data_IF_452805081553
#
_entry.id   IF_452805081553
#
_cell.length_a   1.000
_cell.length_b   1.000
_cell.length_c   1.000
_cell.angle_alpha   90.00
_cell.angle_beta   90.00
_cell.angle_gamma   90.00
#
_symmetry.space_group_name_H-M   'P 1'
#
loop_
_entity.id
_entity.type
_entity.pdbx_description
1 polymer ?
#
# COMPACT_ATOMS: atom_id res chain seq x y z
N UNK A 1 24.71 15.79 -14.63
CA UNK A 1 23.35 15.43 -15.82
C UNK A 1 21.84 15.63 -14.89
N UNK A 2 21.04 17.37 -15.02
CA UNK A 2 19.78 16.54 -14.22
C UNK A 2 18.99 15.82 -15.03
N UNK A 3 19.06 14.75 -14.66
CA UNK A 3 17.44 13.57 -15.03
C UNK A 3 16.50 13.80 -15.08
N UNK A 4 15.46 13.25 -15.88
CA UNK A 4 14.04 13.25 -15.25
C UNK A 4 13.50 12.06 -13.91
N UNK A 5 13.17 12.20 -12.97
CA UNK A 5 12.54 11.41 -12.28
C UNK A 5 11.05 11.02 -12.54
N UNK A 6 10.36 10.45 -12.73
CA UNK A 6 9.07 9.66 -12.72
C UNK A 6 9.02 9.45 -11.40
N UNK A 7 8.06 9.57 -10.63
CA UNK A 7 7.17 9.04 -9.81
C UNK A 7 6.39 8.22 -9.92
N UNK A 8 6.54 7.14 -9.04
CA UNK A 8 5.37 6.08 -8.86
C UNK A 8 4.10 6.45 -8.53
N UNK A 9 2.89 5.91 -8.65
CA UNK A 9 1.82 6.15 -7.96
C UNK A 9 1.79 6.23 -6.10
N UNK A 10 2.64 5.47 -5.51
CA UNK A 10 2.99 5.19 -4.59
C UNK A 10 3.54 6.59 -3.92
N UNK A 11 4.85 6.98 -4.39
CA UNK A 11 5.51 8.56 -4.37
C UNK A 11 4.86 9.83 -4.53
N UNK A 12 3.84 9.53 -5.56
CA UNK A 12 2.62 11.09 -5.58
C UNK A 12 1.70 10.76 -4.57
N UNK A 13 1.37 9.92 -4.14
CA UNK A 13 0.38 9.58 -2.66
C UNK A 13 1.35 10.00 -1.81
N UNK A 14 2.51 9.96 -1.28
CA UNK A 14 3.37 10.24 -0.31
C UNK A 14 3.22 12.07 -0.40
N UNK A 15 3.81 12.38 -1.44
CA UNK A 15 3.86 14.09 -2.03
C UNK A 15 2.22 14.42 -1.19
N UNK A 16 1.11 13.96 -2.42
CA UNK A 16 -0.23 14.21 -2.15
C UNK A 16 -0.73 14.12 -1.01
N UNK A 17 -0.44 13.33 0.04
CA UNK A 17 -0.78 12.78 1.49
C UNK A 17 -0.74 13.92 2.10
N UNK A 18 1.14 14.14 2.06
CA UNK A 18 1.47 15.34 3.06
C UNK A 18 0.90 16.77 2.46
N UNK A 19 0.45 16.84 0.97
CA UNK A 19 0.35 18.52 0.43
C UNK A 19 -1.13 18.49 1.00
N UNK A 20 -2.13 17.36 1.35
CA UNK A 20 -3.52 17.49 1.76
C UNK A 20 -3.45 17.52 3.32
N UNK A 21 -2.96 16.99 4.17
CA UNK A 21 -2.50 17.08 5.16
C UNK A 21 -2.45 18.77 5.21
N UNK A 22 -1.30 19.47 4.79
CA UNK A 22 -0.23 20.60 5.54
C UNK A 22 -1.66 21.67 4.78
N UNK A 23 -2.45 21.79 3.89
CA UNK A 23 -3.46 22.73 3.31
C UNK A 23 -4.65 22.51 4.68
N UNK A 24 -4.91 21.32 4.58
CA UNK A 24 -5.96 21.06 5.86
C UNK A 24 -5.69 21.70 7.01
N UNK A 25 -4.66 21.57 7.55
CA UNK A 25 -4.17 21.90 9.38
C UNK A 25 -3.93 23.74 8.99
N UNK A 26 -3.17 24.13 7.76
CA UNK A 26 -3.69 25.68 7.56
C UNK A 26 -5.33 26.33 7.76
N UNK A 27 -6.05 25.46 7.58
CA UNK A 27 -7.12 25.90 7.75
C UNK A 27 -8.29 25.39 9.12
N UNK A 28 -7.53 24.48 9.43
CA UNK A 28 -8.16 23.93 10.83
C UNK A 28 -6.68 23.84 11.83
N UNK A 29 -6.46 25.00 12.68
CA UNK A 29 -5.58 25.28 13.58
C UNK A 29 -5.91 24.58 14.69
N UNK A 30 -6.76 24.16 14.63
CA UNK A 30 -7.53 23.49 16.53
C UNK A 30 -6.65 21.26 16.12
N UNK A 31 -5.51 21.25 16.72
CA UNK A 31 -5.43 20.34 16.73
C UNK A 31 -6.45 18.89 16.94
N UNK A 32 -7.59 19.45 17.93
CA UNK A 32 -8.58 18.32 18.24
C UNK A 32 -9.19 18.02 16.56
N UNK A 33 -9.15 18.92 15.76
CA UNK A 33 -10.20 19.00 14.12
C UNK A 33 -9.63 17.59 13.87
N UNK A 34 -8.03 16.79 13.71
CA UNK A 34 -7.17 15.94 13.67
C UNK A 34 -8.51 14.50 13.62
N UNK A 35 -9.09 14.53 14.83
CA UNK A 35 -9.73 13.28 14.97
C UNK A 35 -11.03 13.00 14.40
N UNK A 36 -10.96 13.68 13.46
CA UNK A 36 -12.31 13.49 12.41
C UNK A 36 -11.52 13.55 11.01
N UNK A 37 -10.14 13.86 10.28
CA UNK A 37 -9.65 13.35 9.36
C UNK A 37 -9.72 11.69 9.02
N UNK A 38 -9.60 11.62 7.57
CA UNK A 38 -8.83 10.05 7.92
C UNK A 38 -8.78 10.43 6.31
N UNK A 39 -7.20 9.30 6.01
CA UNK A 39 -7.31 9.09 4.69
C UNK A 39 -7.08 7.69 4.23
N UNK A 40 -7.29 7.47 2.89
CA UNK A 40 -7.85 5.80 2.66
C UNK A 40 -6.48 5.96 1.84
N UNK A 41 -6.51 3.80 1.71
CA UNK A 41 -5.12 3.53 0.47
C UNK A 41 -5.95 1.84 0.28
N UNK A 42 -6.07 1.29 -0.74
CA UNK A 42 -6.08 0.35 -1.37
C UNK A 42 -4.53 -0.97 0.23
N UNK A 43 -5.20 -2.54 0.51
CA UNK A 43 -4.69 -2.90 1.11
C UNK A 43 -3.13 -3.16 0.33
N UNK A 44 -3.31 -2.88 -0.69
CA UNK A 44 -1.91 -3.51 -1.68
C UNK A 44 -1.33 -1.80 -2.23
N UNK A 45 -1.59 -0.93 -2.03
CA UNK A 45 -0.64 0.82 -2.14
C UNK A 45 0.12 1.09 -0.62
N UNK A 46 0.88 1.88 -0.81
CA UNK A 46 1.67 2.30 0.42
C UNK A 46 1.29 2.79 1.50
N UNK A 47 2.10 1.83 2.70
CA UNK A 47 1.62 2.28 3.96
C UNK A 47 2.07 3.74 4.37
N UNK A 48 2.42 4.54 3.22
CA UNK A 48 3.19 6.12 3.82
C UNK A 48 1.88 6.66 4.45
N UNK A 49 0.66 6.66 4.12
CA UNK A 49 0.03 7.23 4.79
C UNK A 49 -0.69 6.79 6.21
N UNK A 50 -0.09 5.78 6.31
CA UNK A 50 -0.37 5.06 7.84
C UNK A 50 0.78 5.50 8.99
N UNK A 51 2.01 5.97 8.09
CA UNK A 51 3.29 6.28 8.69
C UNK A 51 3.01 7.88 9.44
N UNK A 52 2.47 8.68 8.11
CA UNK A 52 1.87 9.96 8.31
C UNK A 52 0.44 9.59 9.71
N UNK A 53 -0.34 9.28 9.79
CA UNK A 53 -1.24 9.69 10.86
C UNK A 53 -0.81 9.21 12.23
N UNK A 54 0.37 8.45 11.95
CA UNK A 54 0.33 7.99 13.56
C UNK A 54 1.51 9.50 14.08
N UNK A 55 2.07 9.91 13.25
CA UNK A 55 3.09 10.94 13.76
C UNK A 55 2.24 12.05 13.57
N UNK A 56 0.88 12.71 13.13
CA UNK A 56 -0.04 14.02 13.12
C UNK A 56 -1.15 13.33 13.75
N UNK A 57 -1.44 11.94 13.90
CA UNK A 57 -2.58 12.29 14.71
C UNK A 57 -4.08 12.41 13.98
N UNK A 58 -4.23 11.86 12.51
CA UNK A 58 -5.42 11.97 12.17
C UNK A 58 -5.64 10.01 11.66
N UNK A 59 -6.45 9.66 11.57
CA UNK A 59 -6.89 8.31 10.87
C UNK A 59 -6.60 8.08 9.61
N UNK A 60 -6.05 6.52 9.36
CA UNK A 60 -6.01 6.00 8.57
C UNK A 60 -6.46 4.98 8.24
N UNK A 61 -7.10 4.33 7.08
CA UNK A 61 -7.72 2.88 7.49
C UNK A 61 -7.31 2.30 5.68
N UNK A 62 -7.79 1.25 5.46
CA UNK A 62 -6.66 0.05 4.43
C UNK A 62 -8.19 0.00 3.92
N UNK A 63 -8.61 -0.15 2.33
CA UNK A 63 -9.80 -0.64 1.70
C UNK A 63 -9.26 -2.26 0.79
N UNK A 64 -10.42 -2.88 0.57
CA UNK A 64 -9.53 -3.82 -0.70
C UNK A 64 -9.42 -2.96 -1.79
N UNK A 65 -8.59 -3.55 -2.57
CA UNK A 65 -8.38 -3.34 -4.12
C UNK A 65 -9.45 -2.99 -4.81
N UNK A 66 -9.08 -1.77 -5.34
CA UNK A 66 -10.57 -1.10 -6.62
C UNK A 66 -11.27 0.26 -5.95
N UNK A 67 -11.18 1.16 -6.41
CA UNK A 67 -11.64 2.67 -5.84
C UNK A 67 -13.37 2.54 -5.50
N UNK A 68 -13.87 1.43 -5.86
CA UNK A 68 -15.37 1.15 -5.64
C UNK A 68 -15.39 0.93 -3.68
N UNK A 69 -14.30 0.61 -3.28
CA UNK A 69 -14.21 0.68 -1.68
C UNK A 69 -13.64 1.38 -1.25
N UNK A 70 -13.10 2.46 -1.50
CA UNK A 70 -12.82 3.65 -1.39
C UNK A 70 -13.90 4.41 -1.18
N UNK A 71 -14.78 4.63 -2.30
CA UNK A 71 -15.86 5.63 -2.62
C UNK A 71 -16.79 5.19 -1.34
N UNK A 72 -17.40 3.84 -1.09
CA UNK A 72 -17.78 2.94 -0.31
C UNK A 72 -17.99 3.08 1.31
N UNK A 73 -16.07 3.54 1.51
CA UNK A 73 -16.17 4.09 2.92
C UNK A 73 -15.74 5.22 2.93
N UNK A 74 -15.77 6.33 2.03
CA UNK A 74 -16.15 7.49 2.35
C UNK A 74 -17.43 7.81 2.62
N UNK A 75 -18.42 7.28 2.16
CA UNK A 75 -19.86 7.86 2.38
C UNK A 75 -19.84 7.36 3.72
N UNK A 76 -19.94 6.01 3.93
CA UNK A 76 -19.56 5.58 5.38
C UNK A 76 -19.45 6.25 6.80
N UNK A 77 -17.99 7.06 5.98
CA UNK A 77 -17.23 7.71 7.25
C UNK A 77 -18.12 8.88 7.41
N UNK A 78 -18.78 9.91 6.22
CA UNK A 78 -18.94 10.99 5.92
C UNK A 78 -20.82 10.78 6.80
N UNK A 79 -21.38 10.12 6.95
CA UNK A 79 -22.41 9.68 7.64
C UNK A 79 -22.49 10.02 9.10
N UNK A 80 -21.34 9.86 9.51
CA UNK A 80 -20.94 9.65 11.07
C UNK A 80 -20.07 11.09 11.44
N UNK A 81 -20.00 12.07 10.48
CA UNK A 81 -19.40 13.57 10.61
C UNK A 81 -17.94 13.63 10.41
N UNK A 82 -17.17 12.51 9.71
CA UNK A 82 -15.82 12.27 9.31
C UNK A 82 -15.64 12.81 7.95
N UNK A 83 -14.70 13.28 7.72
CA UNK A 83 -13.78 13.55 6.69
C UNK A 83 -12.75 12.98 6.26
N UNK A 84 -13.41 12.08 4.75
CA UNK A 84 -11.50 12.03 4.24
C UNK A 84 -11.24 12.94 2.84
N UNK A 85 -9.92 13.67 3.56
CA UNK A 85 -8.89 14.71 2.97
C UNK A 85 -8.77 14.27 1.77
N UNK A 86 -7.89 12.86 1.71
CA UNK A 86 -7.32 11.78 0.39
C UNK A 86 -7.45 10.55 0.59
N UNK A 87 -6.96 9.76 -0.91
CA UNK A 87 -7.44 8.48 -0.94
C UNK A 87 -6.46 8.31 -2.03
N UNK A 88 -6.00 7.39 -2.04
CA UNK A 88 -5.38 6.53 -3.21
C UNK A 88 -5.32 4.90 -3.71
N UNK A 89 -5.24 5.05 -4.62
CA UNK A 89 -4.70 3.59 -4.87
C UNK A 89 -3.37 3.36 -5.85
N UNK A 90 -2.78 2.63 -5.55
CA UNK A 90 -0.50 2.61 -6.26
C UNK A 90 -1.30 2.79 -7.82
N UNK A 91 -2.08 1.77 -8.56
CA UNK A 91 -2.21 2.23 -9.96
C UNK A 91 -2.23 3.63 -10.23
N UNK A 92 -1.84 4.50 -10.05
CA UNK A 92 -2.08 5.98 -10.34
C UNK A 92 -3.62 6.56 -10.41
N UNK A 93 -4.03 5.98 -8.76
CA UNK A 93 -5.47 6.94 -8.81
C UNK A 93 -5.43 7.44 -7.46
N UNK A 94 -5.63 8.74 -7.47
CA UNK A 94 -5.99 9.72 -6.29
C UNK A 94 -7.41 10.66 -6.73
N UNK A 95 -7.85 10.50 -4.56
CA UNK A 95 -8.73 11.65 -4.95
C UNK A 95 -8.18 12.55 -3.91
N UNK A 96 -8.48 13.72 -4.46
CA UNK A 96 -7.59 15.20 -3.49
C UNK A 96 -8.99 15.65 -3.81
N UNK A 97 -9.13 15.72 -1.50
CA UNK A 97 -10.69 16.67 -1.42
C UNK A 97 -12.09 15.97 -1.68
N UNK A 98 -13.02 16.21 -1.50
CA UNK A 98 -14.56 15.58 -0.81
C UNK A 98 -15.49 16.21 -1.99
N UNK A 99 -14.96 16.66 -3.30
CA UNK A 99 -15.76 17.17 -4.00
C UNK A 99 -16.53 15.44 -5.01
N UNK A 100 -15.43 14.87 -5.47
CA UNK A 100 -16.27 13.67 -5.99
C UNK A 100 -15.56 12.42 -5.22
N UNK A 101 -15.88 11.74 -4.82
CA UNK A 101 -15.79 10.30 -4.25
C UNK A 101 -15.22 9.51 -5.03
N UNK A 102 -14.59 9.40 -6.00
CA UNK A 102 -13.82 9.05 -7.30
C UNK A 102 -12.61 9.34 -7.77
N UNK A 103 -11.43 8.75 -7.79
CA UNK A 103 -10.40 9.21 -7.99
C UNK A 103 -10.42 9.91 -9.69
N UNK A 104 -9.90 11.20 -9.64
CA UNK A 104 -10.04 11.67 -10.79
C UNK A 104 -8.40 12.56 -11.01
N UNK A 105 -7.91 11.99 -12.14
CA UNK A 105 -6.54 12.40 -12.35
C UNK A 105 -6.52 14.04 -12.97
N UNK A 106 -7.44 14.41 -13.58
CA UNK A 106 -7.45 16.27 -13.54
C UNK A 106 -7.51 17.02 -12.35
N UNK A 107 -8.47 16.68 -11.28
CA UNK A 107 -7.97 17.22 -10.26
C UNK A 107 -6.99 17.00 -9.10
N UNK A 108 -6.16 16.15 -9.42
CA UNK A 108 -4.97 15.27 -8.91
C UNK A 108 -3.86 16.19 -9.75
N UNK A 109 -3.80 16.27 -10.94
CA UNK A 109 -2.91 17.28 -11.72
C UNK A 109 -2.85 18.49 -11.02
N UNK A 110 -3.59 19.40 -11.04
CA UNK A 110 -4.20 20.44 -10.72
C UNK A 110 -3.58 20.78 -9.22
N UNK A 111 -3.36 19.90 -7.92
CA UNK A 111 -3.17 20.01 -7.15
C UNK A 111 -1.71 19.81 -6.79
N UNK A 112 -1.11 18.74 -8.22
CA UNK A 112 0.43 18.50 -7.63
C UNK A 112 1.21 20.18 -8.55
N UNK A 113 0.53 20.63 -9.28
CA UNK A 113 0.77 22.15 -9.80
C UNK A 113 0.64 22.65 -8.39
N UNK A 114 -0.46 22.89 -8.17
CA UNK A 114 -0.44 24.17 -6.57
C UNK A 114 1.04 23.90 -5.80
N UNK A 115 1.06 22.24 -5.50
CA UNK A 115 2.20 21.75 -4.59
C UNK A 115 3.41 22.27 -5.42
N UNK A 116 3.54 22.04 -6.68
CA UNK A 116 4.91 22.24 -6.73
C UNK A 116 5.31 23.71 -7.26
N UNK A 117 4.51 24.17 -7.38
CA UNK A 117 4.27 26.00 -7.19
C UNK A 117 4.43 26.47 -5.69
N UNK A 118 3.90 25.90 -4.96
CA UNK A 118 4.65 26.22 -3.42
C UNK A 118 5.99 25.99 -3.08
N UNK A 119 6.31 24.47 -3.62
CA UNK A 119 7.50 24.46 -3.09
C UNK A 119 8.68 24.94 -4.07
N UNK A 120 8.38 25.51 -5.02
CA UNK A 120 9.33 26.55 -6.16
C UNK A 120 9.54 27.54 -5.13
N UNK A 121 8.62 28.14 -4.87
CA UNK A 121 8.84 29.55 -4.12
C UNK A 121 9.66 29.29 -2.66
N UNK A 122 9.42 28.05 -2.04
CA UNK A 122 10.60 27.95 -1.23
C UNK A 122 11.59 27.02 -1.47
N UNK A 123 12.29 27.20 -2.63
CA UNK A 123 13.54 26.86 -3.14
C UNK A 123 13.70 24.89 -3.23
N UNK A 124 12.55 24.32 -3.34
CA UNK A 124 12.08 22.93 -3.23
C UNK A 124 11.91 22.35 -4.45
N UNK A 125 12.19 21.17 -5.04
CA UNK A 125 11.45 20.14 -5.51
C UNK A 125 10.51 19.36 -5.06
N UNK A 126 9.97 18.96 -5.74
CA UNK A 126 8.68 17.77 -5.44
C UNK A 126 10.03 16.55 -5.25
N UNK A 127 11.43 16.40 -5.54
CA UNK A 127 11.91 14.84 -5.11
C UNK A 127 12.70 15.49 -3.78
N UNK A 128 12.84 16.54 -3.67
CA UNK A 128 13.49 17.16 -2.54
C UNK A 128 12.70 16.92 -1.58
N UNK A 129 11.23 17.78 -1.52
CA UNK A 129 10.11 17.38 -0.52
C UNK A 129 9.86 15.54 -0.58
N UNK A 130 9.75 15.11 -1.32
CA UNK A 130 9.60 13.47 -1.16
C UNK A 130 10.70 13.11 -0.23
N UNK A 131 12.23 13.10 -0.33
CA UNK A 131 12.99 12.73 0.33
C UNK A 131 12.74 13.40 2.06
N UNK A 132 12.13 14.82 1.87
CA UNK A 132 11.99 15.18 3.28
C UNK A 132 10.80 14.19 4.19
N UNK A 133 9.17 13.70 3.54
CA UNK A 133 8.24 13.16 3.83
C UNK A 133 9.47 12.07 4.23
N UNK A 134 10.47 11.27 3.77
CA UNK A 134 10.64 10.12 4.01
C UNK A 134 11.84 10.07 5.36
N UNK A 135 12.14 11.24 5.13
CA UNK A 135 13.31 11.49 6.76
C UNK A 135 12.36 11.45 7.44
N UNK A 136 11.30 12.02 7.50
CA UNK A 136 10.50 12.30 8.64
C UNK A 136 9.39 11.40 8.81
N UNK A 137 8.97 10.39 8.09
CA UNK A 137 8.15 9.24 8.28
C UNK A 137 8.73 7.94 7.93
N UNK A 138 9.86 7.95 7.87
CA UNK A 138 10.46 6.68 7.06
C UNK A 138 10.52 6.32 5.64
N UNK A 139 11.19 5.46 5.20
CA UNK A 139 11.27 5.00 3.53
C UNK A 139 10.68 4.28 3.34
N UNK A 140 9.51 4.27 2.22
CA UNK A 140 8.16 3.78 2.11
C UNK A 140 9.20 3.22 0.37
N UNK A 141 9.79 1.96 0.24
CA UNK A 141 10.16 1.20 -0.89
C UNK A 141 9.67 0.29 -1.53
N UNK A 142 8.46 0.49 -2.75
CA UNK A 142 7.50 -0.51 -3.29
C UNK A 142 8.02 -1.05 -4.09
N UNK A 143 7.75 -2.35 -4.47
CA UNK A 143 8.26 -3.23 -5.56
C UNK A 143 7.02 -4.06 -6.04
N UNK A 144 6.46 -3.62 -7.25
CA UNK A 144 5.28 -4.52 -7.78
C UNK A 144 5.25 -5.14 -9.06
N UNK A 145 5.13 -6.13 -9.26
CA UNK A 145 5.37 -6.95 -10.60
C UNK A 145 3.93 -7.95 -10.60
N UNK A 146 4.23 -9.04 -11.76
CA UNK A 146 3.07 -10.12 -11.67
C UNK A 146 4.21 -11.29 -12.84
N UNK A 147 3.01 -12.41 -12.15
CA UNK A 147 3.65 -13.63 -13.25
C UNK A 147 2.02 -14.00 -14.29
N UNK A 148 2.47 -14.33 -15.08
CA UNK A 148 0.88 -14.88 -16.10
C UNK A 148 1.09 -16.50 -15.49
N UNK A 149 -0.24 -16.77 -15.57
CA UNK A 149 -1.14 -17.69 -15.33
C UNK A 149 -2.20 -18.22 -15.54
N UNK A 150 -2.13 -18.55 -17.02
CA UNK A 150 -3.54 -19.23 -18.00
C UNK A 150 -4.45 -20.31 -17.47
N UNK A 151 -3.97 -21.00 -16.51
CA UNK A 151 -4.60 -21.85 -16.12
C UNK A 151 -4.92 -21.63 -14.83
N UNK A 152 -6.49 -21.82 -14.25
CA UNK A 152 -7.05 -21.19 -12.90
C UNK A 152 -6.33 -22.54 -11.78
N UNK A 153 -6.74 -23.96 -12.26
CA UNK A 153 -6.65 -24.94 -11.16
C UNK A 153 -5.18 -24.43 -10.95
N UNK A 154 -4.16 -24.30 -11.83
CA UNK A 154 -2.93 -24.25 -11.09
C UNK A 154 -2.55 -23.10 -10.25
N UNK A 155 -3.51 -21.80 -10.05
CA UNK A 155 -3.63 -20.80 -9.35
C UNK A 155 -3.55 -21.55 -7.70
N UNK A 156 -4.71 -22.23 -8.47
CA UNK A 156 -5.84 -22.54 -6.97
C UNK A 156 -4.73 -23.32 -6.36
N UNK A 157 -3.96 -24.01 -7.13
CA UNK A 157 -2.94 -25.29 -6.16
C UNK A 157 -2.04 -24.19 -5.41
N UNK A 158 -1.45 -23.55 -6.10
CA UNK A 158 -0.14 -22.06 -5.77
C UNK A 158 -0.97 -21.51 -4.31
N UNK A 159 -1.67 -21.32 -4.20
CA UNK A 159 -2.86 -20.34 -3.21
C UNK A 159 -2.89 -21.86 -1.69
N UNK A 160 -3.75 -22.58 -2.28
CA UNK A 160 -3.73 -23.60 -1.44
C UNK A 160 -2.80 -24.58 -0.64
N UNK A 161 -1.36 -24.19 -1.74
CA UNK A 161 -0.17 -24.71 -0.79
C UNK A 161 0.28 -23.53 -0.12
N UNK A 162 0.10 -22.66 -0.38
CA UNK A 162 1.01 -21.19 0.78
C UNK A 162 -0.03 -21.74 2.08
N UNK A 163 -1.43 -21.88 1.98
CA UNK A 163 -2.35 -22.23 3.57
C UNK A 163 -1.85 -23.17 3.88
N UNK A 164 -1.43 -24.31 3.29
CA UNK A 164 -0.81 -25.16 3.98
C UNK A 164 0.48 -26.20 3.79
N UNK A 165 1.45 -24.46 3.75
CA UNK A 165 2.90 -24.60 3.51
C UNK A 165 3.75 -25.27 4.76
N UNK A 166 3.04 -25.28 6.11
CA UNK A 166 4.18 -25.95 7.23
C UNK A 166 3.47 -27.22 7.95
N UNK A 167 2.03 -27.01 6.74
CA UNK A 167 1.36 -28.21 7.55
C UNK A 167 -0.14 -27.88 7.08
N UNK A 168 -1.17 -28.64 7.51
CA UNK A 168 -3.01 -28.50 7.31
C UNK A 168 -3.29 -27.27 7.62
N UNK A 169 -3.88 -26.03 7.17
CA UNK A 169 -3.69 -24.81 7.70
C UNK A 169 -2.88 -23.83 8.13
N UNK A 170 -1.50 -24.33 7.99
CA UNK A 170 -0.75 -23.52 8.23
C UNK A 170 0.22 -22.80 7.73
N UNK A 171 0.03 -21.40 7.50
CA UNK A 171 1.07 -20.95 6.86
C UNK A 171 2.46 -20.78 6.68
N UNK A 172 3.43 -19.78 5.95
CA UNK A 172 4.61 -19.96 6.02
C UNK A 172 5.04 -19.20 6.99
N UNK A 173 6.06 -19.80 7.94
CA UNK A 173 6.85 -19.24 8.84
C UNK A 173 7.66 -18.37 8.67
N UNK A 174 8.27 -18.35 7.30
CA UNK A 174 9.44 -17.69 6.57
C UNK A 174 9.26 -17.83 5.51
N UNK A 175 10.09 -16.50 4.70
CA UNK A 175 10.63 -16.24 3.46
C UNK A 175 11.84 -15.48 3.59
N UNK A 176 12.35 -15.43 2.31
CA UNK A 176 13.96 -14.99 2.46
C UNK A 176 14.47 -15.16 3.38
N UNK A 177 14.63 -16.59 4.47
CA UNK A 177 14.98 -16.32 5.97
C UNK A 177 14.94 -15.09 6.87
N UNK A 178 13.49 -14.23 6.64
CA UNK A 178 13.07 -13.37 7.15
C UNK A 178 11.96 -14.24 7.67
N UNK A 179 11.45 -14.31 9.10
CA UNK A 179 10.48 -14.68 9.85
C UNK A 179 9.17 -13.68 9.36
N UNK A 180 8.10 -14.52 9.09
CA UNK A 180 7.03 -14.04 8.82
C UNK A 180 6.05 -13.77 10.59
N UNK A 181 5.65 -12.35 10.66
CA UNK A 181 5.52 -11.94 12.17
C UNK A 181 3.88 -11.96 11.98
N UNK A 182 3.34 -11.21 10.51
CA UNK A 182 1.70 -11.76 10.25
C UNK A 182 1.25 -12.54 8.96
N UNK A 183 0.36 -12.82 8.99
CA UNK A 183 -0.49 -13.21 7.69
C UNK A 183 -1.78 -12.50 7.94
N UNK A 184 -2.12 -11.65 6.65
CA UNK A 184 -3.85 -11.75 5.96
C UNK A 184 -4.27 -11.68 4.98
N UNK A 185 -4.93 -13.38 5.54
CA UNK A 185 -5.73 -13.67 3.93
C UNK A 185 -7.38 -12.93 4.01
N UNK A 186 -7.27 -12.55 2.98
CA UNK A 186 -8.70 -11.97 2.85
C UNK A 186 -9.58 -12.82 1.88
N UNK A 187 -9.29 -13.89 1.40
CA UNK A 187 -9.72 -14.77 0.94
C UNK A 187 -10.59 -15.85 2.05
N UNK A 188 -10.16 -16.11 2.59
CA UNK A 188 -10.45 -16.96 4.22
C UNK A 188 -11.01 -16.03 4.90
N UNK A 189 -10.56 -14.57 5.34
CA UNK A 189 -10.79 -13.54 6.59
C UNK A 189 -9.99 -14.09 7.82
N UNK A 190 -9.17 -14.43 7.33
CA UNK A 190 -7.98 -14.82 8.07
C UNK A 190 -7.20 -13.77 8.38
N UNK A 191 -6.82 -13.13 9.90
CA UNK A 191 -5.48 -12.02 9.80
C UNK A 191 -5.00 -12.53 11.74
N UNK A 192 -3.44 -13.01 11.07
CA UNK A 192 -3.16 -13.42 12.83
C UNK A 192 -3.02 -12.06 13.45
N UNK A 193 -2.83 -10.84 13.05
CA UNK A 193 -2.64 -9.58 13.79
C UNK A 193 -3.86 -8.89 14.50
N UNK A 194 -4.63 -9.42 14.50
CA UNK A 194 -6.09 -10.06 15.58
C UNK A 194 -6.07 -11.39 16.24
N UNK A 195 -6.62 -10.95 17.92
CA UNK A 195 -6.58 -11.92 18.58
C UNK A 195 -7.84 -12.55 18.16
N UNK A 196 -8.59 -12.47 17.67
CA UNK A 196 -9.82 -13.36 17.34
C UNK A 196 -9.71 -14.26 15.54
N UNK A 197 -7.97 -13.81 15.25
CA UNK A 197 -7.80 -13.89 13.76
C UNK A 197 -8.52 -13.65 12.59
N UNK A 198 -9.49 -12.63 12.80
CA UNK A 198 -10.16 -12.23 11.97
C UNK A 198 -9.59 -11.17 10.85
N UNK A 199 -9.89 -10.89 9.99
CA UNK A 199 -9.87 -9.85 9.35
C UNK A 199 -10.74 -8.79 9.74
N UNK A 200 -10.35 -7.79 9.48
CA UNK A 200 -11.32 -6.26 9.13
C UNK A 200 -12.04 -6.03 8.46
N UNK A 201 -11.06 -6.27 6.99
CA UNK A 201 -11.58 -6.49 5.55
C UNK A 201 -12.56 -7.07 5.31
N UNK A 202 -13.51 -7.12 4.28
CA UNK A 202 -14.43 -7.54 3.68
C UNK A 202 -13.54 -9.26 3.38
N UNK A 203 -14.52 -10.29 3.39
CA UNK A 203 -13.94 -11.58 2.77
C UNK A 203 -14.37 -11.73 1.00
N UNK A 204 -12.97 -11.88 0.16
CA UNK A 204 -13.13 -11.88 -1.06
C UNK A 204 -12.84 -13.73 -1.18
N UNK A 205 -14.05 -14.12 -1.26
CA UNK A 205 -14.49 -15.86 -1.76
C UNK A 205 -13.94 -16.12 -3.21
N UNK A 206 -14.30 -15.28 -4.17
CA UNK A 206 -13.86 -15.36 -5.48
C UNK A 206 -12.46 -15.47 -5.86
N UNK A 207 -11.50 -14.21 -5.17
CA UNK A 207 -10.38 -13.75 -5.42
C UNK A 207 -9.54 -14.02 -4.71
N UNK A 208 -8.36 -14.73 -5.20
CA UNK A 208 -6.73 -15.07 -3.90
C UNK A 208 -5.93 -13.81 -3.55
N UNK A 209 -6.27 -13.82 -2.53
CA UNK A 209 -5.47 -12.42 -2.19
C UNK A 209 -4.51 -12.64 -0.25
N UNK A 210 -3.04 -13.14 -0.29
CA UNK A 210 -2.47 -13.48 1.05
C UNK A 210 -1.76 -12.24 1.25
N UNK A 211 -1.94 -11.39 2.57
CA UNK A 211 -0.25 -10.78 2.77
C UNK A 211 0.18 -10.60 3.80
N UNK A 212 1.40 -10.89 3.83
CA UNK A 212 2.56 -11.19 4.81
C UNK A 212 2.85 -10.05 5.44
N UNK A 213 3.70 -9.89 6.45
CA UNK A 213 4.31 -8.58 7.17
C UNK A 213 5.69 -9.39 7.97
N UNK A 214 6.87 -9.34 7.06
CA UNK A 214 7.90 -9.84 7.92
C UNK A 214 9.00 -9.10 8.71
N UNK A 215 9.25 -9.65 9.59
CA UNK A 215 10.16 -9.04 10.89
C UNK A 215 10.88 -7.92 10.19
N UNK A 216 11.57 -7.54 9.46
CA UNK A 216 12.47 -6.45 9.15
C UNK A 216 11.27 -5.00 8.49
N UNK A 217 10.03 -5.11 8.75
CA UNK A 217 9.44 -4.67 8.04
C UNK A 217 8.86 -4.66 6.96
N UNK A 218 8.98 -5.34 5.39
CA UNK A 218 8.59 -5.74 4.58
C UNK A 218 7.35 -6.02 4.78
N UNK A 219 6.27 -5.40 3.94
CA UNK A 219 5.00 -6.30 3.71
C UNK A 219 5.06 -6.51 2.30
N UNK A 220 4.35 -7.43 2.23
CA UNK A 220 4.48 -8.54 0.62
C UNK A 220 2.90 -9.22 0.62
N UNK A 221 2.55 -8.36 -0.88
CA UNK A 221 1.08 -9.22 -0.76
C UNK A 221 0.96 -9.81 -2.29
N UNK A 222 0.80 -10.98 -2.29
CA UNK A 222 0.30 -11.98 -3.44
C UNK A 222 -1.30 -12.00 -3.70
N UNK A 223 -1.75 -11.52 -4.32
CA UNK A 223 -2.99 -11.67 -5.25
C UNK A 223 -3.39 -11.80 -6.82
N UNK A 224 -4.84 -12.66 -6.96
CA UNK A 224 -5.22 -13.10 -8.36
C UNK A 224 -5.05 -11.25 -9.23
N UNK A 225 -5.18 -11.36 -10.35
CA UNK A 225 -5.69 -10.36 -11.31
C UNK A 225 -7.68 -10.42 -11.27
N UNK A 226 -8.44 -9.67 -11.40
CA UNK A 226 -9.58 -10.18 -11.38
C UNK A 226 -10.41 -9.65 -12.98
N UNK A 227 -9.59 -9.83 -13.87
CA UNK A 227 -9.43 -8.83 -15.21
C UNK A 227 -8.24 -9.69 -16.08
N UNK A 228 -7.74 -10.47 -15.46
CA UNK A 228 -6.33 -10.91 -16.39
C UNK A 228 -5.61 -12.09 -15.98
N UNK A 229 -5.18 -12.91 -16.80
CA UNK A 229 -5.00 -14.39 -16.17
C UNK A 229 -3.21 -14.31 -15.32
N UNK A 230 -3.42 -13.33 -14.39
CA UNK A 230 -1.95 -12.93 -13.64
C UNK A 230 -2.04 -13.41 -12.02
N UNK A 231 -1.37 -13.52 -11.21
CA UNK A 231 -0.54 -13.36 -10.43
C UNK A 231 -0.03 -12.23 -9.76
N UNK A 232 -0.68 -11.20 -9.44
CA UNK A 232 0.36 -10.37 -8.78
C UNK A 232 0.92 -10.32 -7.93
N UNK A 233 2.28 -9.78 -7.40
CA UNK A 233 3.03 -8.95 -6.47
C UNK A 233 2.99 -8.00 -5.88
N UNK A 234 3.56 -7.48 -4.66
CA UNK A 234 3.09 -6.51 -3.68
C UNK A 234 3.97 -6.29 -2.65
N UNK A 235 5.22 -5.52 -2.82
CA UNK A 235 6.13 -5.79 -1.60
C UNK A 235 6.71 -4.28 -1.38
N UNK A 236 6.80 -4.02 -0.26
CA UNK A 236 6.62 -2.91 0.11
C UNK A 236 7.96 -3.10 1.83
N UNK A 237 9.13 -1.92 1.72
CA UNK A 237 9.40 -1.82 3.15
C UNK A 237 9.36 -0.54 3.76
N UNK A 238 8.53 -0.76 4.97
CA UNK A 238 8.23 0.24 5.58
C UNK A 238 9.35 0.84 6.53
N UNK A 239 10.41 1.61 6.48
CA UNK A 239 11.35 1.99 7.02
C UNK A 239 10.50 2.44 8.40
N UNK A 240 11.43 2.36 9.70
CA UNK A 240 11.59 3.55 11.07
C UNK A 240 11.90 4.38 10.62
N UNK A 241 11.77 5.87 10.93
CA UNK A 241 12.67 7.20 11.13
C UNK A 241 13.78 6.72 11.14
N UNK A 242 14.53 7.57 10.20
CA UNK A 242 15.86 7.43 10.96
C UNK A 242 17.20 6.23 9.63
N UNK A 243 16.38 5.61 9.25
CA UNK A 243 16.74 4.43 8.62
C UNK A 243 16.63 5.13 7.06
N UNK A 244 18.09 4.98 6.67
CA UNK A 244 18.67 5.92 5.34
C UNK A 244 19.21 5.41 4.80
N UNK A 245 19.85 4.34 5.30
CA UNK A 245 20.90 3.90 4.00
C UNK A 245 19.37 2.88 3.10
N UNK A 246 18.93 3.90 2.52
CA UNK A 246 18.19 3.41 0.84
C UNK A 246 18.71 2.19 0.31
N UNK A 247 20.38 2.44 -0.02
CA UNK A 247 20.43 0.80 -0.86
C UNK A 247 20.46 -0.12 -0.03
N UNK A 248 20.55 -0.61 1.24
CA UNK A 248 20.63 -1.87 2.12
C UNK A 248 18.90 -1.91 1.87
N UNK A 249 17.82 -1.07 2.00
CA UNK A 249 16.72 -1.58 2.10
C UNK A 249 16.22 -1.96 0.54
N UNK A 250 16.89 -1.40 -0.42
CA UNK A 250 16.24 -1.83 -1.87
C UNK A 250 16.94 -3.02 -2.14
N UNK A 251 18.10 -3.92 -1.33
CA UNK A 251 18.45 -4.93 -1.46
C UNK A 251 17.70 -5.96 -0.74
N UNK A 252 17.31 -5.53 0.53
CA UNK A 252 16.23 -6.12 1.03
C UNK A 252 15.10 -6.39 0.79
N UNK A 253 14.60 -5.48 -0.09
CA UNK A 253 13.24 -5.82 -0.68
C UNK A 253 13.38 -6.75 -1.62
N UNK A 254 14.32 -6.55 -2.57
CA UNK A 254 14.62 -7.11 -3.66
C UNK A 254 14.61 -8.51 -3.58
N UNK A 255 15.72 -9.02 -2.26
CA UNK A 255 15.75 -10.44 -1.66
C UNK A 255 14.49 -10.77 -1.38
N UNK A 256 13.67 -10.26 -0.63
CA UNK A 256 12.44 -10.69 -0.35
C UNK A 256 11.60 -10.43 -1.50
N UNK A 257 11.46 -9.99 -2.47
CA UNK A 257 10.77 -10.17 -3.84
C UNK A 257 11.40 -11.75 -4.68
N UNK A 258 12.41 -11.45 -4.55
CA UNK A 258 12.86 -12.94 -4.92
C UNK A 258 12.87 -13.98 -4.02
N UNK A 259 12.84 -14.08 -2.71
CA UNK A 259 11.99 -15.57 -2.25
C UNK A 259 10.79 -15.56 -2.20
N UNK A 260 9.92 -14.40 -2.35
CA UNK A 260 8.07 -14.25 -2.38
C UNK A 260 7.69 -15.66 -4.14
N UNK A 261 9.07 -14.94 -5.14
CA UNK A 261 8.85 -15.96 -6.51
C UNK A 261 9.17 -17.29 -6.16
N UNK A 262 10.05 -17.28 -5.75
CA UNK A 262 10.54 -18.79 -5.78
C UNK A 262 10.22 -19.66 -4.92
N UNK A 263 9.87 -19.21 -3.82
CA UNK A 263 9.75 -20.25 -2.69
C UNK A 263 7.63 -20.26 -2.50
N UNK A 264 7.02 -19.17 -2.70
CA UNK A 264 5.43 -19.24 -3.11
C UNK A 264 5.61 -19.39 -4.24
N UNK A 265 5.49 -18.63 -5.54
CA UNK A 265 5.00 -18.89 -7.03
C UNK A 265 5.45 -20.15 -7.56
N UNK A 266 6.80 -20.14 -7.28
CA UNK A 266 7.82 -21.31 -7.79
C UNK A 266 7.29 -21.67 -9.70
N UNK A 267 7.79 -20.38 -10.41
CA UNK A 267 7.62 -20.16 -11.31
C UNK A 267 7.74 -21.08 -12.95
N UNK A 268 9.04 -21.76 -12.35
CA UNK A 268 9.19 -22.88 -13.69
C UNK A 268 8.70 -24.34 -12.91
N UNK A 269 8.64 -24.21 -11.33
CA UNK A 269 7.53 -25.48 -11.23
C UNK A 269 6.01 -25.83 -11.56
N UNK A 270 5.60 -24.43 -11.88
CA UNK A 270 3.85 -24.40 -11.98
C UNK A 270 4.21 -23.27 -13.60
N UNK A 271 5.13 -23.66 -14.37
CA UNK A 271 5.19 -22.89 -15.83
C UNK A 271 4.58 -21.49 -16.14
N UNK A 272 4.71 -20.87 -15.17
CA UNK A 272 4.53 -19.15 -14.54
C UNK A 272 5.28 -18.61 -15.90
N UNK A 273 4.93 -17.45 -16.71
CA UNK A 273 5.88 -16.55 -17.46
C UNK A 273 5.84 -15.35 -16.79
N UNK A 274 7.03 -14.97 -16.61
CA UNK A 274 7.79 -13.71 -15.60
C UNK A 274 7.81 -12.38 -16.14
#
# INVERSE_FOLDING_TARGET
>A
RCGWKVFTGNELAALLGWWMLFNWKENHPDPADTQRVYMLATSVSSKILRALARAEGFHFEETLPGFKWIGNRIHDLSKTGNQVIFAFEESIGFLCGSMVPEKDGVSAAVVVAEMAAYLQNQNLSLNQQLHNIYTTYGYHLSKTSYVTCNDPPTIQRIFSRIRNFEGDGLYPKVCGGLCVIHVRDVTTGYDSSHADLRSVLPVLRNSQMITFTLQNGVVATLRTSGTEPKIKYYAEFCAAPGQSDVRRLEEELQGVTAALLNEFLQPDKNHLII
#
